data_IF_591659953215
#
_entry.id   IF_591659953215
#
_cell.length_a   1.000
_cell.length_b   1.000
_cell.length_c   1.000
_cell.angle_alpha   90.00
_cell.angle_beta   90.00
_cell.angle_gamma   90.00
#
_symmetry.space_group_name_H-M   'P 1'
#
loop_
_entity.id
_entity.type
_entity.pdbx_description
1 polymer ?
#
# COMPACT_ATOMS: atom_id res chain seq x y z
N UNK A 1 -45.43 -36.35 37.51
CA UNK A 1 -45.03 -34.79 36.58
C UNK A 1 -43.95 -34.76 37.25
N UNK A 2 -42.43 -34.90 36.15
CA UNK A 2 -41.54 -34.48 36.81
C UNK A 2 -40.83 -33.98 35.51
N UNK A 3 -40.67 -32.33 34.77
CA UNK A 3 -40.06 -32.48 33.27
C UNK A 3 -38.65 -31.70 33.74
N UNK A 4 -37.97 -32.96 33.40
CA UNK A 4 -36.20 -32.49 33.29
C UNK A 4 -35.91 -31.75 31.97
N UNK A 5 -35.04 -30.59 32.34
CA UNK A 5 -34.71 -29.56 31.27
C UNK A 5 -33.38 -30.11 30.87
N UNK A 6 -33.43 -30.63 29.64
CA UNK A 6 -32.23 -31.26 29.20
C UNK A 6 -31.43 -29.97 28.73
N UNK A 7 -30.46 -29.04 29.56
CA UNK A 7 -29.43 -28.59 29.05
C UNK A 7 -28.20 -29.11 28.38
N UNK A 8 -28.41 -28.56 27.03
CA UNK A 8 -27.74 -29.51 25.66
C UNK A 8 -26.44 -28.07 26.31
N UNK A 9 -25.18 -28.15 26.13
CA UNK A 9 -24.24 -27.79 26.25
C UNK A 9 -23.75 -26.99 24.54
N UNK A 10 -24.17 -25.59 24.29
CA UNK A 10 -23.47 -25.29 22.94
C UNK A 10 -21.94 -25.20 22.92
N UNK A 11 -21.59 -25.94 23.69
CA UNK A 11 -19.70 -26.12 23.65
C UNK A 11 -18.63 -26.98 22.85
N UNK A 12 -19.57 -27.72 22.15
CA UNK A 12 -18.73 -28.54 21.09
C UNK A 12 -18.61 -28.73 19.62
N UNK A 13 -18.48 -27.15 18.84
CA UNK A 13 -18.68 -26.87 18.14
C UNK A 13 -16.91 -25.84 17.81
N UNK A 14 -16.60 -25.26 19.25
CA UNK A 14 -15.80 -24.49 19.35
C UNK A 14 -14.03 -25.43 19.39
N UNK A 15 -14.23 -26.63 20.41
CA UNK A 15 -13.02 -27.48 19.87
C UNK A 15 -12.67 -28.31 18.60
N UNK A 16 -13.55 -28.73 18.02
CA UNK A 16 -13.61 -29.15 16.76
C UNK A 16 -12.33 -28.38 15.72
N UNK A 17 -12.53 -27.06 15.98
CA UNK A 17 -11.86 -26.01 15.40
C UNK A 17 -10.55 -25.80 15.68
N UNK A 18 -9.83 -26.32 16.70
CA UNK A 18 -8.50 -26.03 17.77
C UNK A 18 -7.36 -27.29 16.86
N UNK A 19 -7.94 -28.69 16.63
CA UNK A 19 -7.25 -29.47 15.41
C UNK A 19 -8.02 -30.13 14.07
N UNK A 20 -7.74 -29.00 13.35
CA UNK A 20 -8.19 -29.30 11.99
C UNK A 20 -6.56 -29.20 11.29
N UNK A 21 -5.90 -30.37 10.79
CA UNK A 21 -4.66 -30.36 11.18
C UNK A 21 -4.28 -29.98 9.63
N UNK A 22 -3.58 -28.78 9.68
CA UNK A 22 -3.13 -27.68 8.75
C UNK A 22 -3.52 -27.97 7.08
N UNK A 23 -4.89 -28.39 6.83
CA UNK A 23 -5.58 -27.98 5.56
C UNK A 23 -5.90 -26.36 5.58
N UNK A 24 -5.15 -25.92 4.64
CA UNK A 24 -5.69 -24.45 4.71
C UNK A 24 -6.81 -24.62 4.88
N UNK A 25 -7.31 -23.15 5.97
CA UNK A 25 -8.64 -22.90 6.60
C UNK A 25 -9.28 -22.26 4.92
N UNK A 26 -9.90 -22.56 3.51
CA UNK A 26 -10.59 -23.58 3.65
C UNK A 26 -11.32 -22.70 2.32
N UNK A 27 -11.67 -23.84 1.36
CA UNK A 27 -12.23 -23.56 0.14
C UNK A 27 -13.49 -23.92 0.47
N UNK A 28 -14.33 -22.98 1.21
CA UNK A 28 -15.97 -23.10 1.82
C UNK A 28 -16.65 -22.70 0.75
N UNK A 29 -17.43 -23.14 0.00
CA UNK A 29 -18.50 -22.42 -1.21
C UNK A 29 -19.24 -20.86 -0.41
N UNK A 30 -19.42 -19.97 -0.91
CA UNK A 30 -20.67 -19.03 -0.92
C UNK A 30 -21.20 -19.77 -0.05
N UNK A 31 -22.66 -20.69 -0.61
CA UNK A 31 -23.46 -20.80 -0.11
C UNK A 31 -23.73 -21.25 1.45
N UNK A 32 -22.24 -21.88 1.50
CA UNK A 32 -22.10 -22.87 3.19
C UNK A 32 -22.02 -21.58 3.88
N UNK A 33 -21.05 -20.74 3.29
CA UNK A 33 -20.29 -19.78 4.22
C UNK A 33 -21.69 -19.00 4.82
N UNK A 34 -22.65 -18.46 3.85
CA UNK A 34 -23.70 -17.76 4.14
C UNK A 34 -24.93 -18.52 4.83
N UNK A 35 -24.61 -19.90 5.06
CA UNK A 35 -25.71 -20.34 5.80
C UNK A 35 -24.97 -20.78 7.35
N UNK A 36 -23.98 -20.36 7.46
CA UNK A 36 -23.50 -20.10 9.00
C UNK A 36 -24.14 -19.17 9.74
N UNK A 37 -24.41 -18.93 10.94
CA UNK A 37 -24.55 -17.74 11.96
C UNK A 37 -23.85 -17.23 12.10
N UNK A 38 -24.33 -15.83 11.86
CA UNK A 38 -23.84 -14.37 12.06
C UNK A 38 -22.22 -14.24 12.31
N UNK A 39 -22.45 -15.28 13.47
CA UNK A 39 -21.44 -15.15 14.88
C UNK A 39 -20.56 -15.91 13.92
N UNK A 40 -20.39 -16.78 13.63
CA UNK A 40 -19.87 -18.19 12.84
C UNK A 40 -19.18 -17.71 11.95
N UNK A 41 -19.99 -16.62 11.22
CA UNK A 41 -19.23 -16.14 9.98
C UNK A 41 -18.01 -14.88 10.39
N UNK A 42 -17.97 -14.08 11.04
CA UNK A 42 -16.85 -13.39 11.45
C UNK A 42 -16.45 -13.79 12.63
N UNK A 43 -16.22 -14.92 12.97
CA UNK A 43 -15.33 -15.40 13.78
C UNK A 43 -14.29 -16.16 12.63
N UNK A 44 -14.97 -17.16 11.75
CA UNK A 44 -13.89 -17.62 10.44
C UNK A 44 -13.30 -16.55 10.11
N UNK A 45 -13.99 -15.65 9.57
CA UNK A 45 -13.12 -14.15 8.54
C UNK A 45 -12.10 -13.53 9.57
N UNK A 46 -11.90 -13.49 10.89
CA UNK A 46 -11.71 -13.26 11.89
C UNK A 46 -10.23 -13.97 12.05
N UNK A 47 -10.62 -15.36 11.86
CA UNK A 47 -9.54 -16.45 12.28
C UNK A 47 -8.87 -16.41 11.30
N UNK A 48 -9.24 -16.35 9.49
CA UNK A 48 -8.69 -16.16 8.22
C UNK A 48 -7.95 -14.44 8.47
N UNK A 49 -7.93 -13.66 8.77
CA UNK A 49 -7.29 -12.61 8.79
C UNK A 49 -6.22 -12.36 9.79
N UNK A 50 -6.41 -13.14 10.96
CA UNK A 50 -5.44 -13.77 11.96
C UNK A 50 -4.40 -14.63 11.62
N UNK A 51 -4.41 -15.49 10.74
CA UNK A 51 -3.58 -16.24 9.81
C UNK A 51 -2.76 -15.82 8.52
N UNK A 52 -3.52 -14.91 7.85
CA UNK A 52 -2.70 -13.52 7.33
C UNK A 52 -1.26 -13.01 7.91
N UNK A 53 -2.35 -12.64 8.76
CA UNK A 53 -1.04 -11.22 9.79
C UNK A 53 -0.13 -12.00 10.65
N UNK A 54 -0.15 -13.26 10.79
CA UNK A 54 1.33 -14.18 10.92
C UNK A 54 2.20 -14.42 10.00
N UNK A 55 1.73 -14.80 8.95
CA UNK A 55 2.33 -15.32 7.44
C UNK A 55 2.86 -13.84 7.00
N UNK A 56 2.31 -12.38 6.94
CA UNK A 56 3.03 -11.55 6.93
C UNK A 56 4.31 -11.05 7.96
N UNK A 57 4.33 -11.39 8.84
CA UNK A 57 5.56 -11.53 9.65
C UNK A 57 7.01 -11.66 9.23
N UNK A 58 7.04 -12.59 8.34
CA UNK A 58 7.94 -12.27 7.70
C UNK A 58 8.52 -12.87 6.09
N UNK A 59 8.30 -12.06 5.27
CA UNK A 59 7.27 -11.93 3.95
C UNK A 59 8.68 -10.95 3.03
N UNK A 60 9.03 -11.52 1.81
CA UNK A 60 9.52 -10.74 0.93
C UNK A 60 8.88 -10.76 0.03
N UNK A 61 8.31 -9.53 -0.56
CA UNK A 61 7.33 -8.95 -2.21
C UNK A 61 8.40 -8.51 -3.03
N UNK A 62 8.53 -8.91 -4.03
CA UNK A 62 8.90 -8.33 -5.47
C UNK A 62 7.87 -8.00 -5.96
N UNK A 63 7.69 -6.76 -6.80
CA UNK A 63 6.62 -6.49 -7.58
C UNK A 63 7.46 -5.45 -8.87
N UNK A 64 6.42 -5.88 -9.71
CA UNK A 64 6.32 -4.29 -11.02
C UNK A 64 4.96 -3.91 -11.12
N UNK A 65 5.46 -2.16 -10.33
CA UNK A 65 3.84 -1.09 -11.46
C UNK A 65 4.29 -0.30 -12.53
N UNK A 66 2.68 0.00 -13.07
CA UNK A 66 3.49 0.35 -14.22
C UNK A 66 1.90 1.50 -13.57
N UNK A 67 2.42 2.76 -14.01
CA UNK A 67 1.47 3.61 -14.34
C UNK A 67 0.74 4.61 -14.96
N UNK A 68 0.07 4.95 -15.41
CA UNK A 68 -0.74 5.36 -16.63
C UNK A 68 -2.03 5.82 -16.37
N UNK A 69 -2.71 6.77 -17.39
CA UNK A 69 -3.66 7.61 -17.52
C UNK A 69 -4.64 6.66 -18.54
N UNK A 70 -6.26 6.78 -17.86
CA UNK A 70 -7.17 6.41 -18.90
C UNK A 70 -8.34 7.81 -18.88
N UNK A 71 -8.77 7.18 -19.99
CA UNK A 71 -10.53 7.93 -19.92
C UNK A 71 -11.46 7.59 -18.95
N UNK A 72 -12.07 8.54 -18.24
CA UNK A 72 -12.77 7.89 -17.26
C UNK A 72 -14.15 8.43 -17.29
N UNK A 73 -15.38 7.81 -17.32
CA UNK A 73 -16.55 8.53 -17.85
C UNK A 73 -17.66 8.03 -16.71
N UNK A 74 -18.79 8.43 -16.08
CA UNK A 74 -20.04 7.84 -15.28
C UNK A 74 -19.37 6.78 -14.35
N UNK A 75 -18.19 6.49 -13.50
CA UNK A 75 -17.60 5.49 -12.35
C UNK A 75 -16.31 4.57 -13.27
N UNK A 76 -16.65 4.78 -14.74
CA UNK A 76 -15.72 3.66 -15.44
C UNK A 76 -14.18 3.95 -16.11
N UNK A 77 -12.97 3.71 -16.14
CA UNK A 77 -11.96 3.56 -16.77
C UNK A 77 -12.51 3.49 -18.09
N UNK A 78 -11.76 3.87 -19.75
CA UNK A 78 -12.24 3.90 -20.65
C UNK A 78 -10.38 4.05 -21.16
N UNK A 79 -10.26 3.78 -22.70
CA UNK A 79 -9.00 3.82 -23.25
C UNK A 79 -7.70 4.50 -22.45
N UNK A 80 -6.59 3.69 -22.13
CA UNK A 80 -5.16 4.43 -22.23
C UNK A 80 -4.92 5.94 -23.02
N UNK A 81 -4.69 6.77 -22.47
CA UNK A 81 -4.44 8.44 -22.85
C UNK A 81 -3.08 8.19 -23.53
N UNK A 82 -2.88 8.17 -24.84
CA UNK A 82 -1.12 8.13 -25.48
C UNK A 82 -0.22 9.76 -24.70
N UNK A 83 0.81 8.89 -24.74
CA UNK A 83 1.52 9.73 -23.75
C UNK A 83 1.63 10.49 -22.56
N UNK A 84 1.05 9.87 -22.11
CA UNK A 84 0.46 10.41 -20.65
C UNK A 84 0.50 8.99 -19.30
N UNK A 85 1.89 8.24 -19.72
CA UNK A 85 2.08 6.80 -18.56
C UNK A 85 2.95 8.33 -17.66
N UNK A 86 3.27 7.63 -16.52
CA UNK A 86 4.04 8.05 -15.70
C UNK A 86 5.27 7.32 -14.96
N UNK A 87 5.03 6.18 -15.61
CA UNK A 87 6.09 5.26 -15.44
C UNK A 87 6.08 3.84 -14.94
N UNK A 88 6.84 2.91 -14.63
CA UNK A 88 7.66 2.31 -14.10
C UNK A 88 7.96 2.10 -12.94
N UNK A 89 7.73 1.52 -11.88
CA UNK A 89 8.22 1.13 -10.44
C UNK A 89 9.03 -0.36 -10.58
N UNK A 90 9.70 -0.88 -10.02
CA UNK A 90 9.98 -1.92 -9.83
C UNK A 90 10.45 -2.15 -8.19
N UNK A 91 9.91 -2.66 -7.51
CA UNK A 91 9.97 -2.74 -6.00
C UNK A 91 10.36 -3.96 -5.38
N UNK A 92 10.97 -3.85 -3.96
CA UNK A 92 11.17 -4.94 -3.11
C UNK A 92 10.68 -5.01 -2.03
N UNK A 93 9.97 -5.66 -1.35
CA UNK A 93 9.59 -5.68 0.15
C UNK A 93 10.39 -6.30 1.18
N UNK A 94 10.75 -6.13 1.92
CA UNK A 94 10.61 -7.23 3.43
C UNK A 94 10.24 -6.89 4.52
N UNK A 95 9.69 -7.94 5.10
CA UNK A 95 8.88 -7.51 6.71
C UNK A 95 9.62 -8.92 8.09
N UNK A 96 10.07 -8.67 8.66
CA UNK A 96 10.65 -9.27 10.01
C UNK A 96 9.79 -8.48 11.19
N UNK A 97 9.02 -9.36 11.56
CA UNK A 97 8.74 -9.15 13.12
C UNK A 97 8.21 -7.74 13.39
N UNK A 98 7.50 -6.84 12.38
CA UNK A 98 7.29 -5.16 12.59
C UNK A 98 8.75 -4.83 11.68
N UNK A 99 9.79 -5.14 11.85
CA UNK A 99 10.82 -4.25 10.82
C UNK A 99 10.24 -4.29 9.67
N UNK A 100 11.16 -3.41 8.61
CA UNK A 100 10.84 -3.12 7.23
C UNK A 100 11.98 -2.71 6.66
N UNK A 101 12.10 -3.86 5.30
CA UNK A 101 13.15 -3.30 4.15
C UNK A 101 12.48 -2.60 3.28
N UNK A 102 12.31 -1.73 2.51
CA UNK A 102 12.12 -1.89 0.79
C UNK A 102 13.22 -0.89 0.13
N UNK A 103 13.22 -1.84 -1.42
CA UNK A 103 13.97 -0.96 -2.59
C UNK A 103 12.79 -0.47 -3.44
N UNK A 104 12.99 0.76 -4.19
CA UNK A 104 12.05 0.93 -5.76
C UNK A 104 12.83 1.77 -6.47
N UNK A 105 12.69 0.75 -7.58
CA UNK A 105 13.36 1.66 -8.82
C UNK A 105 12.60 2.50 -9.31
N UNK A 106 12.49 3.32 -9.62
CA UNK A 106 11.48 4.04 -10.87
C UNK A 106 12.10 4.18 -12.01
N UNK A 107 11.59 4.20 -12.89
CA UNK A 107 11.78 4.08 -14.68
C UNK A 107 10.61 5.46 -15.09
N UNK A 108 11.02 6.26 -15.80
CA UNK A 108 10.16 7.42 -16.18
C UNK A 108 10.16 6.60 -18.27
N UNK A 109 8.71 7.03 -18.65
CA UNK A 109 8.14 6.53 -19.12
C UNK A 109 9.28 6.83 -20.63
N UNK A 110 9.96 7.79 -20.97
CA UNK A 110 11.20 8.08 -22.00
C UNK A 110 12.38 7.39 -22.30
N UNK A 111 13.03 7.12 -20.67
CA UNK A 111 13.79 6.55 -20.29
C UNK A 111 13.82 4.95 -21.26
N UNK A 112 14.79 5.01 -22.32
CA UNK A 112 15.31 4.13 -23.41
C UNK A 112 16.05 2.89 -22.73
N UNK A 113 17.08 3.62 -21.58
CA UNK A 113 17.76 2.83 -20.88
C UNK A 113 17.46 2.02 -19.95
N UNK A 114 17.37 0.60 -19.31
CA UNK A 114 17.22 -0.01 -18.63
C UNK A 114 17.40 0.02 -17.42
N UNK A 115 18.01 1.54 -17.11
CA UNK A 115 18.29 2.01 -15.88
C UNK A 115 17.67 3.01 -14.94
N UNK A 116 17.48 2.68 -14.00
CA UNK A 116 16.31 4.13 -13.24
C UNK A 116 16.71 4.72 -13.14
N UNK A 117 15.73 5.86 -13.27
CA UNK A 117 16.33 7.28 -13.08
C UNK A 117 16.37 7.56 -11.54
N UNK A 118 15.90 7.00 -10.91
CA UNK A 118 15.83 6.82 -9.08
C UNK A 118 15.77 5.19 -8.64
N UNK A 119 16.88 5.17 -7.67
CA UNK A 119 16.98 3.70 -7.14
C UNK A 119 16.95 4.29 -5.60
N UNK A 120 15.52 4.26 -4.53
CA UNK A 120 15.99 4.42 -3.41
C UNK A 120 15.48 3.06 -2.40
N UNK A 121 16.70 3.04 -1.24
CA UNK A 121 16.52 1.96 -0.52
C UNK A 121 15.80 2.71 0.71
N UNK A 122 15.27 2.25 1.74
CA UNK A 122 14.87 2.15 3.23
C UNK A 122 14.65 0.81 4.23
N UNK A 123 15.13 1.08 5.58
CA UNK A 123 14.54 0.64 6.38
C UNK A 123 14.01 1.25 7.70
N UNK A 124 13.00 0.49 8.41
CA UNK A 124 12.68 0.78 9.41
C UNK A 124 13.24 -0.18 10.61
N UNK A 125 13.64 0.21 11.98
CA UNK A 125 13.82 -0.50 13.07
C UNK A 125 12.77 -0.03 13.64
N UNK A 126 11.78 -1.28 13.83
CA UNK A 126 10.26 -0.44 14.95
C UNK A 126 10.47 -0.35 16.53
N UNK A 127 11.88 -1.23 16.63
CA UNK A 127 12.63 -1.33 18.28
C UNK A 127 13.05 -0.02 18.73
N UNK A 128 13.73 0.75 17.71
CA UNK A 128 14.84 1.96 17.86
C UNK A 128 13.89 3.03 17.42
N UNK A 129 12.84 2.99 16.44
CA UNK A 129 11.96 3.69 15.88
C UNK A 129 12.48 4.75 14.84
N UNK A 130 13.68 4.30 13.93
CA UNK A 130 14.56 4.62 13.50
C UNK A 130 14.74 4.09 12.20
N UNK A 131 14.85 4.71 11.18
CA UNK A 131 14.95 4.52 9.80
C UNK A 131 16.29 4.98 9.26
N UNK A 132 16.49 3.98 8.00
CA UNK A 132 17.56 4.70 7.28
C UNK A 132 17.56 4.72 5.86
N UNK A 133 17.79 5.47 5.13
CA UNK A 133 17.33 5.45 3.60
C UNK A 133 18.56 6.01 2.92
N UNK A 134 18.83 5.35 1.84
CA UNK A 134 19.84 5.67 0.50
C UNK A 134 19.18 5.91 -1.03
N UNK A 135 19.51 7.21 -1.26
CA UNK A 135 19.06 7.19 -2.43
C UNK A 135 19.97 7.61 -3.87
N UNK A 136 20.04 7.23 -4.81
CA UNK A 136 20.73 6.99 -6.07
C UNK A 136 19.96 7.50 -7.42
N UNK A 137 20.68 8.26 -7.57
CA UNK A 137 19.68 9.26 -9.15
C UNK A 137 20.85 8.71 -10.59
N UNK A 138 19.91 7.92 -11.73
CA UNK A 138 20.81 7.43 -12.33
C UNK A 138 21.81 8.49 -13.25
N UNK A 139 20.89 9.59 -13.61
CA UNK A 139 21.70 10.91 -14.09
C UNK A 139 22.39 11.73 -13.37
N UNK A 140 22.57 11.64 -12.05
CA UNK A 140 23.34 12.68 -11.43
C UNK A 140 24.60 11.80 -10.58
N UNK A 141 25.56 12.01 -10.52
CA UNK A 141 26.99 11.62 -9.52
C UNK A 141 26.36 11.56 -7.98
N UNK A 142 26.37 10.75 -7.34
CA UNK A 142 26.63 10.98 -5.75
C UNK A 142 25.56 9.71 -5.27
N UNK A 143 25.33 9.20 -4.07
CA UNK A 143 24.87 8.50 -3.24
C UNK A 143 24.65 9.62 -1.93
N UNK A 144 23.27 9.73 -1.70
CA UNK A 144 22.56 10.51 -0.42
C UNK A 144 22.05 9.28 0.74
N UNK A 145 22.07 9.35 1.51
CA UNK A 145 21.55 8.50 3.04
C UNK A 145 21.42 9.70 4.30
N UNK A 146 20.27 8.68 4.45
CA UNK A 146 19.61 9.61 5.79
C UNK A 146 19.22 8.64 6.87
N UNK A 147 19.42 9.22 8.35
CA UNK A 147 19.32 8.36 9.36
C UNK A 147 18.08 9.67 10.06
N UNK A 148 16.92 9.13 10.20
CA UNK A 148 15.65 9.41 10.33
C UNK A 148 14.61 9.01 11.43
N UNK A 149 13.73 9.24 11.80
CA UNK A 149 12.79 9.17 12.71
C UNK A 149 12.24 7.33 11.72
N UNK A 150 10.91 7.11 12.40
CA UNK A 150 9.63 6.60 11.87
C UNK A 150 8.92 7.00 10.96
N UNK A 151 8.70 8.39 11.57
CA UNK A 151 7.58 9.30 10.38
C UNK A 151 8.43 9.83 9.54
N UNK A 152 9.72 10.03 9.43
CA UNK A 152 10.66 10.73 8.13
C UNK A 152 10.95 9.42 7.06
N UNK A 153 11.08 8.30 6.65
CA UNK A 153 11.14 7.47 5.74
C UNK A 153 11.01 7.99 4.45
N UNK A 154 12.47 7.43 3.48
CA UNK A 154 11.86 8.33 2.71
C UNK A 154 10.87 7.58 1.46
N UNK A 155 10.76 5.87 2.10
CA UNK A 155 10.03 4.86 1.41
C UNK A 155 9.12 5.13 2.36
N UNK A 156 7.79 4.87 2.54
CA UNK A 156 6.51 4.66 3.41
C UNK A 156 6.24 3.44 2.80
N UNK A 157 5.84 2.99 1.64
CA UNK A 157 5.00 1.88 0.87
C UNK A 157 5.10 2.14 -0.39
N UNK A 158 4.58 1.83 -1.01
CA UNK A 158 3.83 1.10 -2.81
C UNK A 158 2.82 1.03 -3.04
N UNK A 159 2.02 0.63 -3.60
CA UNK A 159 0.88 0.39 -4.19
C UNK A 159 0.64 -1.12 -3.69
N UNK A 160 1.30 -1.82 -3.91
CA UNK A 160 1.33 -3.46 -3.90
C UNK A 160 1.34 -3.70 -2.37
N UNK A 161 2.16 -3.07 -1.67
CA UNK A 161 1.95 -3.53 -0.15
C UNK A 161 1.15 -3.19 0.46
N UNK A 162 0.31 -2.27 0.30
CA UNK A 162 -1.36 -1.71 0.59
C UNK A 162 -1.52 -3.41 1.08
N UNK A 163 -1.62 -4.64 0.60
CA UNK A 163 -1.83 -5.65 0.61
C UNK A 163 -0.72 -6.27 2.03
N UNK A 164 0.04 -5.86 2.43
CA UNK A 164 0.91 -6.62 2.91
C UNK A 164 1.31 -6.41 4.54
N UNK A 165 1.34 -4.83 4.77
CA UNK A 165 1.69 -4.26 6.04
C UNK A 165 1.13 -3.33 6.61
N UNK A 166 0.38 -3.12 8.21
CA UNK A 166 0.57 -1.43 8.39
C UNK A 166 0.58 -1.21 9.69
N UNK A 167 1.44 -1.29 9.62
CA UNK A 167 2.79 -1.39 11.07
C UNK A 167 2.94 0.37 11.14
N UNK A 168 2.58 0.99 9.81
CA UNK A 168 2.91 2.66 9.53
C UNK A 168 1.46 3.25 10.70
N UNK A 169 1.68 4.36 10.69
CA UNK A 169 1.13 4.81 11.64
C UNK A 169 -0.65 5.39 11.15
N UNK A 170 -0.76 4.35 9.72
CA UNK A 170 -1.64 4.73 9.36
C UNK A 170 -2.45 3.37 8.42
N UNK A 171 -2.86 2.29 9.63
CA UNK A 171 -3.06 1.11 9.46
C UNK A 171 -4.34 0.97 8.70
N UNK A 172 -5.19 1.90 8.54
CA UNK A 172 -6.39 1.92 8.21
C UNK A 172 -5.85 1.91 5.82
N UNK A 173 -4.81 2.27 6.20
CA UNK A 173 -4.11 2.08 4.69
C UNK A 173 -3.90 0.70 3.71
N UNK A 174 -4.50 -0.14 4.65
CA UNK A 174 -3.86 -1.45 4.60
C UNK A 174 -4.67 -2.46 4.44
N UNK A 175 -5.31 -3.41 3.57
CA UNK A 175 -6.58 -3.46 2.76
C UNK A 175 -6.60 -4.79 4.40
N UNK A 176 -5.49 -5.63 4.99
CA UNK A 176 -5.87 -6.56 6.00
C UNK A 176 -6.21 -6.33 7.18
N UNK A 177 -5.53 -5.48 7.59
CA UNK A 177 -5.55 -4.61 8.71
C UNK A 177 -6.24 -3.44 8.92
N UNK A 178 -6.87 -3.21 7.81
CA UNK A 178 -8.21 -2.09 7.59
C UNK A 178 -9.48 -3.14 8.30
N UNK A 179 -9.39 -4.85 7.54
CA UNK A 179 -10.49 -5.61 7.59
C UNK A 179 -10.50 -6.00 9.15
N UNK A 180 -9.75 -6.31 9.84
CA UNK A 180 -9.23 -6.60 11.14
C UNK A 180 -9.93 -5.22 12.01
N UNK A 181 -9.65 -3.90 11.56
CA UNK A 181 -9.89 -3.29 12.75
C UNK A 181 -11.40 -2.85 12.39
N UNK A 182 -11.92 -3.32 11.95
CA UNK A 182 -13.59 -2.58 11.36
C UNK A 182 -14.16 -4.30 10.95
N UNK A 183 -13.84 -5.33 11.78
CA UNK A 183 -14.29 -6.78 11.79
C UNK A 183 -16.10 -6.19 12.21
N UNK A 184 -16.62 -5.66 13.56
CA UNK A 184 -17.81 -5.76 14.14
C UNK A 184 -18.49 -4.81 12.81
N UNK A 185 -18.07 -4.17 11.64
CA UNK A 185 -19.01 -3.00 10.36
C UNK A 185 -19.51 -4.38 9.47
N UNK A 186 -18.53 -5.59 8.93
CA UNK A 186 -18.55 -6.43 8.47
C UNK A 186 -20.04 -6.92 8.28
N UNK A 187 -20.59 -6.94 7.27
CA UNK A 187 -22.04 -7.52 6.99
C UNK A 187 -21.59 -8.70 5.43
N UNK A 188 -21.65 -9.40 5.46
CA UNK A 188 -21.84 -10.61 4.52
C UNK A 188 -23.41 -10.63 3.70
N UNK A 189 -23.02 -10.48 2.23
CA UNK A 189 -24.42 -11.17 1.62
C UNK A 189 -24.33 -11.44 -0.04
N UNK A 190 -25.59 -12.21 -0.59
CA UNK A 190 -25.05 -12.09 -1.75
C UNK A 190 -24.73 -11.52 -3.07
N UNK A 191 -24.03 -11.66 -3.45
CA UNK A 191 -23.51 -10.40 -4.99
C UNK A 191 -23.76 -10.83 -6.21
N UNK A 192 -24.39 -12.02 -6.29
CA UNK A 192 -24.39 -12.60 -7.82
C UNK A 192 -25.03 -11.26 -8.89
N UNK A 193 -25.94 -10.28 -8.21
CA UNK A 193 -26.25 -9.25 -9.20
C UNK A 193 -25.27 -8.20 -9.66
N UNK A 194 -23.99 -8.45 -9.14
CA UNK A 194 -23.05 -7.19 -9.30
C UNK A 194 -21.95 -8.23 -10.29
N UNK A 195 -21.44 -8.86 -10.02
CA UNK A 195 -20.20 -9.68 -10.40
C UNK A 195 -20.76 -10.61 -11.91
N UNK A 196 -22.30 -11.15 -11.38
CA UNK A 196 -22.48 -11.94 -12.12
C UNK A 196 -22.38 -13.38 -11.88
N UNK A 197 -21.30 -13.60 -10.89
CA UNK A 197 -20.62 -14.69 -10.58
C UNK A 197 -21.14 -14.99 -8.98
N UNK A 198 -21.54 -16.80 -8.98
CA UNK A 198 -22.35 -16.81 -8.09
C UNK A 198 -21.79 -17.17 -6.72
N UNK A 199 -20.36 -17.71 -7.08
CA UNK A 199 -19.53 -18.26 -5.74
C UNK A 199 -18.52 -17.16 -5.46
N UNK A 200 -19.11 -15.65 -5.50
CA UNK A 200 -18.48 -14.42 -5.20
C UNK A 200 -19.52 -14.04 -3.83
N UNK A 201 -18.74 -13.41 -2.76
CA UNK A 201 -19.22 -13.26 -1.37
C UNK A 201 -19.28 -11.34 -1.79
N UNK A 202 -20.12 -10.72 -0.88
CA UNK A 202 -19.98 -9.14 -0.75
C UNK A 202 -20.37 -8.55 0.70
N UNK A 203 -20.05 -7.53 0.99
CA UNK A 203 -20.10 -6.25 0.78
C UNK A 203 -20.10 -5.80 2.21
N UNK A 204 -19.05 -5.87 3.16
CA UNK A 204 -18.81 -4.84 4.01
C UNK A 204 -18.92 -3.53 3.49
N UNK A 205 -20.11 -2.72 3.75
CA UNK A 205 -20.46 -1.12 3.95
C UNK A 205 -19.42 -0.47 4.95
N UNK A 206 -18.50 -0.14 4.95
CA UNK A 206 -17.65 1.07 6.00
C UNK A 206 -18.47 2.31 6.05
N UNK A 207 -19.54 2.69 7.14
CA UNK A 207 -19.77 4.16 7.23
C UNK A 207 -18.97 4.85 8.25
N UNK A 208 -18.18 6.27 7.41
CA UNK A 208 -17.25 6.76 8.15
C UNK A 208 -16.15 5.95 8.95
N UNK A 209 -14.91 6.64 8.50
CA UNK A 209 -13.89 6.09 8.89
C UNK A 209 -13.19 7.58 9.33
N UNK A 210 -12.99 7.57 10.66
CA UNK A 210 -11.65 8.31 11.16
C UNK A 210 -10.62 8.46 10.66
N UNK A 211 -10.01 9.11 9.97
CA UNK A 211 -8.49 9.30 9.31
C UNK A 211 -7.62 9.34 10.19
N UNK A 212 -7.05 8.90 9.51
CA UNK A 212 -5.27 9.46 9.40
C UNK A 212 -4.64 10.74 10.40
N UNK A 213 -5.60 11.77 9.83
CA UNK A 213 -5.51 13.39 11.30
C UNK A 213 -6.83 12.75 12.17
N UNK A 214 -6.82 12.22 13.16
CA UNK A 214 -7.43 12.22 14.71
C UNK A 214 -8.94 13.74 14.18
N UNK A 215 -8.11 14.68 13.89
CA UNK A 215 -9.27 15.82 13.75
C UNK A 215 -10.02 16.22 12.64
N UNK A 216 -9.79 14.68 11.35
CA UNK A 216 -10.22 14.99 10.09
C UNK A 216 -11.04 13.63 10.39
N UNK A 217 -12.52 13.88 10.17
CA UNK A 217 -13.29 13.06 10.02
C UNK A 217 -13.82 12.86 7.98
N UNK A 218 -12.60 11.55 7.71
CA UNK A 218 -13.48 11.40 6.31
C UNK A 218 -14.62 10.53 6.21
N UNK A 219 -15.53 10.98 5.32
CA UNK A 219 -16.61 10.38 4.83
C UNK A 219 -16.50 9.34 3.70
N UNK A 220 -15.96 8.03 4.33
CA UNK A 220 -15.42 7.15 3.44
C UNK A 220 -16.33 5.92 3.73
N UNK A 221 -16.75 5.39 2.13
CA UNK A 221 -17.50 3.94 1.84
C UNK A 221 -16.62 3.44 1.16
N UNK A 222 -16.21 1.97 1.91
CA UNK A 222 -15.34 1.37 0.70
C UNK A 222 -16.74 -0.11 0.68
N UNK A 223 -16.39 -0.99 -0.04
CA UNK A 223 -17.05 -2.02 -0.48
C UNK A 223 -16.22 -2.77 -0.84
N UNK A 224 -16.07 -4.24 -0.73
CA UNK A 224 -15.24 -5.65 -0.91
C UNK A 224 -16.32 -6.46 -1.22
N UNK A 225 -15.29 -6.96 -2.36
CA UNK A 225 -15.89 -8.55 -2.88
C UNK A 225 -14.85 -9.33 -2.89
N UNK A 226 -15.37 -10.48 -1.63
CA UNK A 226 -14.30 -11.66 -1.54
C UNK A 226 -14.46 -13.10 -2.42
N UNK A 227 -13.42 -13.41 -2.66
CA UNK A 227 -13.60 -14.80 -3.15
C UNK A 227 -13.39 -16.06 -1.61
N UNK A 228 -14.09 -16.70 -1.57
CA UNK A 228 -14.21 -17.61 -0.28
C UNK A 228 -13.47 -18.92 -0.65
N UNK A 229 -13.48 -19.70 -2.05
CA UNK A 229 -12.73 -20.34 -2.70
C UNK A 229 -10.89 -19.65 -2.24
N UNK A 230 -11.04 -18.67 -2.31
CA UNK A 230 -9.13 -18.52 -2.17
C UNK A 230 -9.19 -17.90 -0.56
N UNK A 231 -9.63 -18.49 0.01
CA UNK A 231 -9.41 -18.22 1.77
C UNK A 231 -10.08 -16.79 1.81
N UNK A 232 -11.57 -15.97 0.92
CA UNK A 232 -11.94 -15.00 1.48
C UNK A 232 -10.88 -13.65 1.09
N UNK A 233 -9.77 -13.86 -0.33
CA UNK A 233 -8.84 -13.09 -0.61
C UNK A 233 -10.07 -12.17 -1.52
N UNK A 234 -9.86 -11.02 -0.66
CA UNK A 234 -10.99 -9.92 -1.82
C UNK A 234 -10.00 -9.70 -2.82
N UNK A 235 -11.11 -9.38 -4.19
CA UNK A 235 -10.72 -9.75 -5.61
C UNK A 235 -11.10 -8.48 -6.16
N UNK A 236 -12.66 -7.83 -5.51
CA UNK A 236 -12.81 -6.35 -5.87
C UNK A 236 -12.76 -5.38 -5.19
N UNK A 237 -12.41 -4.08 -5.00
CA UNK A 237 -12.51 -3.32 -3.92
C UNK A 237 -12.78 -2.08 -4.33
N UNK A 238 -13.76 -1.66 -4.02
CA UNK A 238 -14.68 -0.21 -4.72
C UNK A 238 -14.70 0.97 -3.36
N UNK A 239 -14.29 2.19 -2.93
CA UNK A 239 -13.77 2.95 -2.17
C UNK A 239 -14.59 4.37 -2.99
N UNK A 240 -15.21 5.11 -2.14
CA UNK A 240 -14.99 6.57 -2.41
C UNK A 240 -14.79 7.61 -1.25
N UNK A 241 -13.69 8.77 -1.11
CA UNK A 241 -13.38 9.15 0.16
C UNK A 241 -13.82 10.67 -0.73
N UNK A 242 -14.56 10.82 0.78
CA UNK A 242 -14.83 12.72 1.02
C UNK A 242 -14.19 13.28 2.26
N UNK A 243 -13.62 13.64 1.75
CA UNK A 243 -12.47 14.54 2.78
C UNK A 243 -12.45 16.04 2.61
N UNK A 244 -12.25 16.45 3.79
CA UNK A 244 -12.50 18.26 3.67
C UNK A 244 -10.74 18.99 3.47
N UNK A 245 -10.77 19.01 2.33
CA UNK A 245 -9.13 20.03 1.96
C UNK A 245 -9.04 21.32 2.95
N UNK A 246 -7.49 20.81 3.90
CA UNK A 246 -7.52 22.38 4.35
C UNK A 246 -6.44 23.14 2.96
N UNK A 247 -6.28 24.56 3.53
CA UNK A 247 -5.45 25.19 2.45
C UNK A 247 -4.49 25.02 2.01
N UNK A 248 -3.72 24.95 0.72
CA UNK A 248 -4.33 26.45 -0.18
C UNK A 248 -5.96 26.27 -0.88
N UNK A 249 -6.24 25.30 -0.72
CA UNK A 249 -7.47 25.04 -1.73
C UNK A 249 -8.75 24.41 -0.52
N UNK A 250 -9.28 24.90 -0.09
CA UNK A 250 -10.44 24.81 1.02
C UNK A 250 -11.43 24.06 0.19
N UNK A 251 -11.98 23.12 0.17
CA UNK A 251 -12.74 22.61 -0.29
C UNK A 251 -13.50 20.83 -0.19
N UNK A 252 -14.26 20.30 -0.56
CA UNK A 252 -14.47 18.93 -0.42
C UNK A 252 -13.89 17.92 -1.22
N UNK A 253 -12.93 17.78 -1.07
CA UNK A 253 -12.52 16.70 -2.21
C UNK A 253 -12.91 15.04 -1.85
N UNK A 254 -13.47 14.82 -3.75
CA UNK A 254 -14.58 13.11 -3.52
C UNK A 254 -13.09 12.96 -4.48
N UNK A 255 -12.99 11.39 -3.68
CA UNK A 255 -11.64 10.19 -4.62
C UNK A 255 -12.55 8.67 -4.41
N UNK A 256 -12.95 8.61 -5.84
CA UNK A 256 -13.52 7.50 -6.41
C UNK A 256 -11.82 6.46 -6.81
N UNK A 257 -11.90 5.24 -6.04
CA UNK A 257 -10.82 4.31 -6.37
C UNK A 257 -11.62 2.43 -6.70
N UNK A 258 -11.04 2.46 -7.55
CA UNK A 258 -11.56 0.71 -7.86
C UNK A 258 -10.39 0.14 -7.56
N UNK A 259 -9.91 -1.03 -6.98
CA UNK A 259 -9.22 -2.20 -7.27
C UNK A 259 -9.81 -3.45 -7.89
N UNK A 260 -8.99 -4.80 -8.55
CA UNK A 260 -9.39 -5.48 -9.23
C UNK A 260 -8.34 -6.13 -8.97
N UNK A 261 -8.54 -7.43 -8.54
CA UNK A 261 -7.48 -8.57 -8.82
C UNK A 261 -7.84 -9.53 -9.57
N UNK A 262 -6.54 -9.34 -10.72
CA UNK A 262 -6.94 -10.43 -12.14
C UNK A 262 -6.17 -11.48 -11.97
N UNK A 263 -5.32 -11.65 -10.96
CA UNK A 263 -4.78 -12.97 -10.81
C UNK A 263 -4.37 -13.06 -9.43
N UNK A 264 -4.34 -13.88 -9.03
CA UNK A 264 -4.32 -14.55 -7.31
C UNK A 264 -3.51 -16.19 -6.89
N UNK A 265 -2.30 -15.92 -6.07
CA UNK A 265 -1.69 -17.20 -6.29
C UNK A 265 -1.83 -17.77 -4.77
N UNK A 266 -1.68 -19.07 -4.29
CA UNK A 266 -1.67 -19.85 -2.96
C UNK A 266 0.26 -19.66 -2.81
N UNK A 267 0.63 -19.70 -1.61
CA UNK A 267 1.85 -19.85 -1.53
C UNK A 267 1.43 -19.64 0.08
N UNK A 268 2.45 -21.44 0.74
CA UNK A 268 2.15 -21.48 2.03
C UNK A 268 0.86 -21.78 2.67
N UNK A 269 -0.29 -22.51 1.80
CA UNK A 269 -1.54 -22.46 2.35
C UNK A 269 -2.37 -20.62 2.17
N UNK A 270 -1.67 -19.74 1.97
CA UNK A 270 -2.33 -18.18 1.84
C UNK A 270 -2.39 -17.89 0.12
N UNK A 271 -3.52 -17.09 0.34
CA UNK A 271 -3.49 -16.69 -0.91
C UNK A 271 -3.13 -15.39 -1.13
N UNK A 272 -2.48 -15.09 -2.09
CA UNK A 272 -2.22 -13.35 -1.96
C UNK A 272 -2.80 -13.20 -3.77
N UNK A 273 -2.71 -11.71 -3.98
CA UNK A 273 -2.87 -11.08 -5.13
C UNK A 273 -1.42 -11.06 -5.81
N UNK A 274 -1.17 -11.20 -6.71
CA UNK A 274 -0.31 -11.69 -8.11
C UNK A 274 -0.29 -10.47 -9.37
N UNK A 275 -1.69 -10.12 -9.66
CA UNK A 275 -1.83 -9.21 -10.65
C UNK A 275 -2.82 -8.19 -10.15
N UNK A 276 -2.87 -6.68 -10.13
CA UNK A 276 -3.91 -6.13 -9.37
C UNK A 276 -3.55 -4.64 -10.50
N UNK A 277 -5.29 -4.10 -10.51
CA UNK A 277 -5.44 -2.89 -11.15
C UNK A 277 -6.07 -2.34 -10.00
N UNK A 278 -5.65 -0.90 -10.26
CA UNK A 278 -6.10 0.11 -8.97
C UNK A 278 -6.19 0.99 -9.94
N UNK A 279 -7.71 1.60 -10.70
CA UNK A 279 -8.13 2.71 -11.30
C UNK A 279 -8.56 4.01 -9.94
N UNK A 280 -7.79 4.77 -9.95
CA UNK A 280 -7.92 6.00 -9.29
C UNK A 280 -8.58 7.42 -9.48
N UNK A 281 -8.99 7.68 -9.46
CA UNK A 281 -10.06 9.44 -10.00
C UNK A 281 -9.91 10.54 -8.81
N UNK A 282 -9.78 11.34 -8.80
CA UNK A 282 -10.13 12.62 -7.69
C UNK A 282 -11.47 13.32 -8.69
N UNK A 283 -11.71 14.26 -7.84
CA UNK A 283 -12.92 14.99 -8.18
C UNK A 283 -12.52 15.87 -9.20
N UNK A 284 -11.25 16.64 -9.94
CA UNK A 284 -10.83 16.97 -10.55
C UNK A 284 -10.15 16.26 -12.04
N UNK A 285 -9.73 15.15 -11.42
CA UNK A 285 -9.71 14.27 -12.65
C UNK A 285 -10.87 13.96 -13.21
N UNK A 286 -12.13 13.40 -12.95
CA UNK A 286 -13.12 13.22 -12.99
C UNK A 286 -13.61 14.31 -13.74
N UNK A 287 -13.40 15.42 -13.72
CA UNK A 287 -14.07 16.80 -14.16
C UNK A 287 -13.41 16.75 -15.49
N UNK A 288 -12.29 16.36 -15.54
CA UNK A 288 -11.27 16.26 -16.61
C UNK A 288 -11.44 15.13 -17.54
N UNK A 289 -12.03 14.23 -17.27
CA UNK A 289 -12.53 12.84 -17.84
C UNK A 289 -10.97 11.92 -17.95
N UNK A 290 -10.95 11.86 -16.96
CA UNK A 290 -9.47 10.84 -16.64
C UNK A 290 -9.11 10.04 -15.19
N UNK A 291 -8.56 9.15 -15.43
CA UNK A 291 -8.19 8.41 -14.10
C UNK A 291 -6.68 7.86 -14.52
N UNK A 292 -6.27 7.44 -13.29
CA UNK A 292 -4.85 7.33 -12.86
C UNK A 292 -5.07 5.49 -12.25
N UNK A 293 -4.40 5.06 -13.41
CA UNK A 293 -4.30 3.41 -13.05
C UNK A 293 -2.82 3.23 -12.97
N UNK A 294 -2.73 2.14 -11.65
CA UNK A 294 -1.67 1.35 -10.84
C UNK A 294 -2.03 0.01 -11.44
N UNK A 295 -1.51 -0.69 -12.52
CA UNK A 295 -1.36 -2.01 -12.72
C UNK A 295 0.03 -2.53 -11.81
N UNK A 296 0.03 -3.62 -11.32
CA UNK A 296 0.72 -4.24 -10.34
C UNK A 296 1.15 -5.79 -10.41
N UNK A 297 2.19 -6.50 -10.67
CA UNK A 297 2.52 -7.53 -11.01
C UNK A 297 3.35 -8.08 -9.72
N UNK A 298 3.23 -9.29 -8.97
CA UNK A 298 4.02 -9.84 -8.37
C UNK A 298 5.27 -10.39 -9.07
N UNK A 299 6.47 -10.43 -8.68
CA UNK A 299 7.53 -11.51 -9.31
C UNK A 299 7.11 -12.35 -8.14
N UNK A 300 7.50 -11.91 -7.08
CA UNK A 300 8.33 -13.34 -6.16
C UNK A 300 7.10 -12.39 -4.83
N UNK A 301 6.82 -13.81 -3.79
CA UNK A 301 6.22 -13.27 -2.96
C UNK A 301 6.70 -14.77 -2.27
N UNK A 302 6.93 -14.62 -1.33
CA UNK A 302 8.08 -16.11 -0.24
C UNK A 302 8.00 -15.16 1.51
N UNK A 303 7.61 -16.71 2.18
CA UNK A 303 7.50 -16.57 3.50
C UNK A 303 8.77 -17.10 4.29
N UNK A 304 8.65 -16.37 5.46
CA UNK A 304 9.53 -17.25 6.18
C UNK A 304 11.43 -17.48 5.92
N UNK A 305 11.91 -16.35 4.88
CA UNK A 305 13.08 -16.06 4.30
C UNK A 305 14.27 -15.46 5.13
N UNK A 306 13.58 -14.70 6.22
CA UNK A 306 14.34 -13.29 6.15
C UNK A 306 14.90 -13.79 7.75
N UNK A 307 16.05 -12.96 7.62
CA UNK A 307 16.95 -12.70 9.11
C UNK A 307 17.02 -11.32 9.26
N UNK A 308 17.20 -11.11 10.33
CA UNK A 308 17.63 -9.28 11.08
C UNK A 308 18.96 -8.68 9.73
N UNK A 309 19.62 -9.60 9.15
CA UNK A 309 20.69 -8.82 8.26
C UNK A 309 20.15 -8.62 6.62
N UNK A 310 18.53 -9.29 6.65
CA UNK A 310 18.41 -8.88 5.40
C UNK A 310 17.80 -7.41 5.25
N UNK A 311 17.44 -6.96 6.77
CA UNK A 311 16.62 -5.61 6.79
C UNK A 311 17.82 -4.41 6.96
N UNK A 312 19.26 -4.55 6.73
CA UNK A 312 20.18 -3.40 6.76
C UNK A 312 19.93 -2.84 5.28
N UNK A 313 20.20 -1.71 5.26
CA UNK A 313 20.87 -0.81 4.84
C UNK A 313 22.15 -0.24 4.87
N UNK A 314 23.05 -0.53 3.77
CA UNK A 314 24.59 -0.44 4.16
C UNK A 314 24.31 0.97 3.38
N UNK A 315 25.43 2.07 4.01
CA UNK A 315 25.66 3.07 3.25
C UNK A 315 26.89 2.53 2.66
N UNK A 316 27.42 3.00 1.46
CA UNK A 316 28.54 2.47 0.76
C UNK A 316 29.46 3.69 0.64
N UNK A 317 30.58 3.86 0.66
CA UNK A 317 31.82 4.63 0.45
C UNK A 317 31.86 5.71 -0.51
N UNK A 318 32.04 6.68 -0.33
CA UNK A 318 31.17 8.04 -0.85
C UNK A 318 30.05 8.39 -0.34
N UNK A 319 29.06 7.76 0.31
CA UNK A 319 27.99 8.41 0.73
C UNK A 319 27.93 9.42 1.34
N UNK A 320 27.25 10.49 1.29
CA UNK A 320 26.28 11.98 2.25
C UNK A 320 25.35 11.21 3.55
N UNK A 321 25.48 11.64 4.48
CA UNK A 321 24.38 10.66 5.00
C UNK A 321 23.86 12.12 5.96
N UNK A 322 22.97 12.25 6.26
CA UNK A 322 22.33 13.31 7.09
C UNK A 322 21.54 12.71 7.75
N UNK A 323 22.50 12.40 9.78
CA UNK A 323 21.79 12.15 11.02
C UNK A 323 20.66 13.05 11.23
N UNK A 324 19.50 13.07 10.59
CA UNK A 324 18.63 14.32 11.34
C UNK A 324 18.24 14.03 13.22
N UNK A 325 18.62 12.80 13.56
CA UNK A 325 18.16 12.66 15.22
C UNK A 325 19.60 13.55 15.66
N UNK A 326 20.67 13.06 15.21
CA UNK A 326 21.60 13.99 15.66
C UNK A 326 21.75 14.99 15.30
N UNK A 327 21.55 15.45 14.29
CA UNK A 327 21.91 16.87 13.94
C UNK A 327 23.21 16.83 12.99
N UNK A 328 23.67 15.82 12.64
CA UNK A 328 24.81 15.93 11.82
C UNK A 328 25.36 15.41 10.50
N UNK A 329 26.01 15.60 9.15
CA UNK A 329 26.03 15.23 8.14
C UNK A 329 27.16 14.46 8.01
N UNK A 330 27.15 13.05 7.55
CA UNK A 330 28.49 12.14 8.00
C UNK A 330 29.08 11.45 6.29
N UNK A 331 30.04 12.09 5.99
CA UNK A 331 30.50 11.07 4.67
C UNK A 331 31.35 9.83 5.17
N UNK A 332 30.97 9.24 4.34
CA UNK A 332 31.04 7.40 4.45
C UNK A 332 32.64 7.59 3.78
N UNK A 333 33.86 7.09 4.07
CA UNK A 333 34.56 6.95 3.77
C UNK A 333 35.28 5.62 2.97
N UNK A 334 35.98 5.39 2.58
CA UNK A 334 36.79 3.83 2.09
C UNK A 334 36.94 2.76 3.48
N UNK A 335 37.32 3.03 4.25
CA UNK A 335 37.59 2.65 5.51
C UNK A 335 36.66 2.20 6.59
N UNK A 336 35.58 2.25 6.04
CA UNK A 336 34.50 1.16 7.12
C UNK A 336 34.17 2.32 8.45
N UNK A 337 34.37 3.48 7.65
CA UNK A 337 34.65 4.32 9.42
C UNK A 337 33.90 5.63 8.94
N UNK A 338 32.58 6.52 10.28
CA UNK A 338 32.05 7.54 10.14
C UNK A 338 32.86 8.57 10.51
N UNK A 339 33.43 9.50 9.37
CA UNK A 339 33.98 10.92 9.53
C UNK A 339 33.13 11.73 10.32
N UNK A 340 32.77 12.09 10.87
CA UNK A 340 31.79 13.22 11.49
C UNK A 340 32.50 14.66 11.51
N UNK A 341 31.97 15.60 10.16
CA UNK A 341 32.64 16.82 10.14
C UNK A 341 30.97 17.31 10.82
N UNK A 342 31.41 18.12 12.25
CA UNK A 342 30.71 19.06 12.95
C UNK A 342 30.61 20.10 11.97
N UNK A 343 29.25 20.41 11.00
CA UNK A 343 29.17 21.65 10.52
C UNK A 343 28.91 22.77 11.41
N UNK A 344 30.08 23.46 11.21
CA UNK A 344 29.39 24.99 12.00
C UNK A 344 28.82 25.28 10.78
N UNK A 345 27.74 26.16 11.49
CA UNK A 345 26.23 27.14 10.66
C UNK A 345 27.51 28.05 9.46
N UNK A 346 27.67 27.51 8.27
CA UNK A 346 27.92 28.60 7.31
C UNK A 346 27.40 27.30 6.12
N UNK A 347 25.71 27.80 5.44
CA UNK A 347 25.29 27.52 4.49
C UNK A 347 24.13 26.43 4.09
N UNK A 348 23.37 26.40 5.17
CA UNK A 348 22.53 25.05 5.51
C UNK A 348 21.24 25.18 4.80
N UNK A 349 21.60 26.07 3.85
CA UNK A 349 20.23 26.61 3.08
C UNK A 349 20.11 26.01 1.32
N UNK A 350 21.64 25.48 0.84
CA UNK A 350 21.38 24.90 -0.21
C UNK A 350 21.28 23.46 -0.81
N UNK A 351 21.78 22.35 0.76
CA UNK A 351 21.43 21.04 0.48
C UNK A 351 20.44 20.58 1.51
N UNK A 352 19.80 21.71 2.02
CA UNK A 352 17.82 20.55 2.55
C UNK A 352 17.05 20.93 1.50
N UNK A 353 17.01 21.61 0.59
CA UNK A 353 16.80 21.92 -0.71
C UNK A 353 16.45 20.73 -1.76
N UNK A 354 17.33 19.64 -1.36
CA UNK A 354 17.57 18.44 -2.72
C UNK A 354 16.67 17.38 -2.12
N UNK A 355 16.63 16.94 -0.61
CA UNK A 355 15.83 15.86 -0.07
C UNK A 355 14.49 16.14 0.37
N UNK A 356 14.50 17.45 0.43
CA UNK A 356 13.20 18.32 -0.18
C UNK A 356 12.54 18.10 -1.46
N UNK A 357 13.53 18.52 -2.55
CA UNK A 357 13.38 18.47 -3.70
C UNK A 357 13.29 16.55 -4.32
N UNK A 358 13.74 15.51 -3.62
CA UNK A 358 13.74 14.46 -3.93
C UNK A 358 11.99 14.44 -3.08
N UNK A 359 11.61 14.33 -1.53
CA UNK A 359 10.02 14.00 -1.89
C UNK A 359 9.24 14.78 -2.51
N UNK A 360 9.69 16.46 -2.94
CA UNK A 360 8.80 17.12 -3.61
C UNK A 360 8.64 16.42 -5.29
N UNK A 361 9.60 15.77 -5.52
CA UNK A 361 10.08 15.03 -6.70
C UNK A 361 9.10 14.09 -6.78
N UNK A 362 8.94 12.76 -5.57
CA UNK A 362 7.96 11.89 -5.52
C UNK A 362 6.66 12.86 -5.34
N UNK A 363 6.42 13.36 -4.16
CA UNK A 363 5.24 14.08 -3.88
C UNK A 363 4.96 15.34 -5.14
N UNK A 364 6.15 15.89 -6.17
CA UNK A 364 5.92 16.56 -7.34
C UNK A 364 5.99 15.71 -8.52
N UNK A 365 6.24 15.18 -8.79
CA UNK A 365 5.84 13.90 -9.65
C UNK A 365 3.83 13.67 -9.85
N UNK A 366 3.49 13.26 -8.44
CA UNK A 366 2.02 13.59 -8.35
C UNK A 366 1.67 15.29 -8.39
N UNK A 367 2.19 16.14 -8.53
CA UNK A 367 2.04 17.39 -8.44
C UNK A 367 2.28 17.95 -10.07
N UNK A 368 3.52 17.95 -10.59
CA UNK A 368 4.19 18.76 -11.88
C UNK A 368 3.29 17.92 -13.33
N UNK A 369 2.82 16.40 -12.92
CA UNK A 369 2.30 15.82 -14.12
C UNK A 369 0.58 17.00 -13.99
N UNK A 370 0.06 17.92 -13.15
CA UNK A 370 -1.17 18.36 -12.63
C UNK A 370 -0.46 19.85 -13.50
N UNK A 371 1.33 20.64 -13.25
CA UNK A 371 1.62 21.79 -13.65
C UNK A 371 1.77 22.13 -15.33
N UNK A 372 2.30 20.66 -15.42
CA UNK A 372 2.41 20.84 -17.37
C UNK A 372 1.46 21.12 -18.31
N UNK A 373 0.20 20.23 -17.95
CA UNK A 373 -0.80 20.30 -18.56
C UNK A 373 -1.41 22.14 -19.17
N UNK A 374 -1.09 23.15 -17.85
CA UNK A 374 -1.49 24.12 -17.85
C UNK A 374 -0.15 25.22 -18.11
N UNK A 375 0.68 25.04 -18.61
CA UNK A 375 1.73 25.90 -19.66
C UNK A 375 1.69 25.55 -21.08
N UNK A 376 1.43 24.47 -21.64
CA UNK A 376 0.73 24.04 -23.01
C UNK A 376 -0.82 24.75 -23.53
N UNK A 377 -1.71 24.95 -22.49
CA UNK A 377 -2.83 25.35 -23.04
C UNK A 377 -2.69 27.35 -23.15
N UNK A 378 -1.85 27.93 -22.28
CA UNK A 378 -1.55 29.40 -22.35
C UNK A 378 -1.04 29.85 -23.76
N UNK A 379 -0.24 28.61 -24.32
CA UNK A 379 0.70 29.57 -25.49
C UNK A 379 -0.06 28.95 -26.79
N UNK A 380 -1.35 27.94 -26.83
CA UNK A 380 -2.00 28.08 -27.59
C UNK A 380 -3.46 28.87 -27.92
N UNK A 381 -3.39 29.78 -27.08
CA UNK A 381 -4.70 30.83 -26.85
C UNK A 381 -4.07 32.50 -26.82
N UNK A 382 -2.86 32.63 -27.05
CA UNK A 382 -1.95 33.86 -27.53
C UNK A 382 -1.86 34.06 -28.83
N UNK A 383 -1.84 33.45 -30.05
CA UNK A 383 -2.08 33.33 -31.44
C UNK A 383 -3.04 33.39 -32.33
N UNK A 384 -4.55 33.25 -31.80
CA UNK A 384 -5.55 33.52 -32.82
C UNK A 384 -6.45 34.51 -32.19
#
# INVERSE_FOLDING_TARGET
>A
MNRFHFFVPKLTLLLGLIFVPHASATEISNKAFLSLPSEDQVALFSALLEERDQVLKNLIVQSVTKSYNVTYKDGKAGEPIPGKDHGRYETEIRFLDGDYWASIDWYLPDDSENVPTMHVETTLDVSEGRSRSKAKHGKLSGVYGAIDTKEDMLIKANRFHYWFDGDYDEPDAFIFKFLKRHLSQIQFSDHTTITGDPDLLSRCVFGMIETFDKKKKINSTYEFVFDPQRGFLPVMIHGKLVYGASSPNPGVIRYEYNEVIHEAKEIDGVWFPWKTEIIAANQRSIQDGYATVNASEAKIISIDKLNSDDLTVEFEPGTEVNDRIKGEWIHVDDKAGFTNTSAENSDGFSKRSWILVANLIAAGVFLIVFGLVKRRKKTTNAGK
#
